data_IF_524287024285
#
_entry.id   IF_524287024285
#
_cell.length_a   1.000
_cell.length_b   1.000
_cell.length_c   1.000
_cell.angle_alpha   90.00
_cell.angle_beta   90.00
_cell.angle_gamma   90.00
#
_symmetry.space_group_name_H-M   'P 1'
#
loop_
_entity.id
_entity.type
_entity.pdbx_description
1 polymer ?
#
# COMPACT_ATOMS: atom_id res chain seq x y z
N UNK A 1 15.39 86.60 33.30
CA UNK A 1 15.96 85.86 32.21
C UNK A 1 16.02 84.78 31.96
N UNK A 2 15.19 83.79 31.23
CA UNK A 2 15.16 83.48 29.89
C UNK A 2 16.33 82.09 29.58
N UNK A 3 15.93 81.10 29.46
CA UNK A 3 14.56 80.67 28.46
C UNK A 3 14.47 79.19 28.89
N UNK A 4 13.22 78.71 28.51
CA UNK A 4 12.60 77.11 28.14
C UNK A 4 13.62 76.64 27.07
N UNK A 5 13.80 75.49 26.85
CA UNK A 5 13.37 74.26 26.19
C UNK A 5 14.17 73.07 26.47
N UNK A 6 13.52 71.60 26.21
CA UNK A 6 12.62 71.06 25.45
C UNK A 6 12.92 69.75 24.56
N UNK A 7 12.40 68.31 25.40
CA UNK A 7 12.37 67.16 24.93
C UNK A 7 13.51 66.46 24.09
N UNK A 8 13.73 65.10 24.51
CA UNK A 8 13.80 63.59 23.20
C UNK A 8 14.88 62.37 23.74
N UNK A 9 14.02 61.61 24.16
CA UNK A 9 14.57 59.88 24.05
C UNK A 9 15.08 59.77 23.94
N UNK A 10 15.49 58.62 24.96
CA UNK A 10 16.39 57.42 24.80
C UNK A 10 16.55 56.63 23.58
N UNK A 11 18.48 56.10 23.38
CA UNK A 11 18.10 54.77 22.72
C UNK A 11 19.43 54.69 22.69
N UNK A 12 19.69 53.73 24.17
CA UNK A 12 20.86 52.73 24.27
C UNK A 12 21.26 51.46 23.34
N UNK A 13 22.00 52.12 22.40
CA UNK A 13 22.44 50.85 21.54
C UNK A 13 23.42 49.84 22.19
N UNK A 14 22.78 48.31 22.68
CA UNK A 14 23.74 47.76 23.26
C UNK A 14 24.10 46.66 22.35
N UNK A 15 25.53 46.58 21.40
CA UNK A 15 25.95 45.79 20.29
C UNK A 15 26.08 44.50 21.23
N UNK A 16 25.38 43.21 21.62
CA UNK A 16 25.95 41.83 21.86
C UNK A 16 26.15 41.58 20.73
N UNK A 17 27.85 40.92 20.39
CA UNK A 17 28.39 40.16 19.69
C UNK A 17 27.96 38.81 20.16
N UNK A 18 27.30 38.33 19.45
CA UNK A 18 26.47 36.74 18.85
C UNK A 18 27.68 35.95 18.42
N UNK A 19 27.96 35.25 19.45
CA UNK A 19 29.70 34.27 19.04
C UNK A 19 28.69 32.98 18.37
N UNK A 20 29.23 32.71 17.07
CA UNK A 20 29.54 31.66 16.21
C UNK A 20 29.83 30.76 16.63
N UNK A 21 28.28 29.89 17.52
CA UNK A 21 28.54 28.31 17.96
C UNK A 21 28.00 27.38 16.21
N UNK A 22 28.49 27.49 15.99
CA UNK A 22 28.56 26.55 14.62
C UNK A 22 28.51 24.80 15.20
N UNK A 23 27.48 24.34 14.74
CA UNK A 23 27.31 22.83 14.93
C UNK A 23 26.56 22.47 16.35
N UNK A 24 25.36 23.28 17.01
CA UNK A 24 24.46 22.04 17.01
C UNK A 24 23.28 21.53 15.76
N UNK A 25 23.21 20.35 15.97
CA UNK A 25 22.51 19.55 15.06
C UNK A 25 21.31 19.50 16.08
N UNK A 26 20.67 21.16 15.43
CA UNK A 26 19.07 21.45 16.16
C UNK A 26 18.67 19.87 15.55
N UNK A 27 17.85 19.55 16.47
CA UNK A 27 16.60 18.26 16.08
C UNK A 27 15.45 18.81 15.28
N UNK A 28 15.38 18.29 14.51
CA UNK A 28 13.72 18.77 13.12
C UNK A 28 12.91 19.36 14.85
N UNK A 29 12.24 20.30 14.51
CA UNK A 29 11.34 20.54 15.43
C UNK A 29 9.88 20.34 14.94
N UNK A 30 8.48 20.65 16.15
CA UNK A 30 7.27 20.67 15.46
C UNK A 30 7.24 21.60 14.44
N UNK A 31 6.08 21.33 13.40
CA UNK A 31 6.57 22.70 12.25
C UNK A 31 4.56 22.67 12.03
N UNK A 32 4.31 23.91 12.54
CA UNK A 32 2.85 24.14 11.70
C UNK A 32 2.90 24.29 10.06
N UNK A 33 2.41 23.47 9.52
CA UNK A 33 2.46 24.00 8.16
C UNK A 33 1.08 24.41 7.61
N UNK A 34 1.01 25.76 7.05
CA UNK A 34 -0.06 26.56 6.24
C UNK A 34 0.08 26.11 4.91
N UNK A 35 -1.09 25.59 4.49
CA UNK A 35 -0.98 25.35 2.57
C UNK A 35 -0.69 26.75 2.37
N UNK A 36 -1.53 27.92 2.82
CA UNK A 36 -1.15 29.55 2.68
C UNK A 36 0.21 29.86 2.51
N UNK A 37 0.73 29.64 2.89
CA UNK A 37 2.40 29.50 3.42
C UNK A 37 3.09 29.12 3.00
N UNK A 38 3.48 28.22 1.95
CA UNK A 38 4.42 27.58 1.13
C UNK A 38 5.02 28.67 0.21
N UNK A 39 6.28 28.14 -0.04
CA UNK A 39 7.09 28.58 -0.87
C UNK A 39 7.56 28.06 -2.15
N UNK A 40 7.17 28.28 -3.41
CA UNK A 40 7.36 27.34 -4.88
C UNK A 40 8.56 26.89 -4.43
N UNK A 41 8.78 25.88 -4.86
CA UNK A 41 10.26 24.93 -4.78
C UNK A 41 10.30 25.01 -3.59
N UNK A 42 10.02 25.26 -2.18
CA UNK A 42 10.26 24.96 -1.12
C UNK A 42 9.44 24.50 -0.24
N UNK A 43 8.46 23.93 -0.72
CA UNK A 43 7.26 22.70 -0.01
C UNK A 43 7.47 22.12 0.75
N UNK A 44 8.89 21.72 0.96
CA UNK A 44 8.97 20.72 1.46
C UNK A 44 10.31 21.24 2.32
N UNK A 45 9.87 21.98 3.08
CA UNK A 45 11.34 22.86 3.95
C UNK A 45 10.90 22.61 5.50
N UNK A 46 9.85 22.22 5.65
CA UNK A 46 9.35 22.13 7.08
C UNK A 46 10.31 20.45 7.47
N UNK A 47 10.41 20.17 6.54
CA UNK A 47 11.13 18.64 6.61
C UNK A 47 12.44 18.59 6.80
N UNK A 48 13.39 19.70 6.63
CA UNK A 48 14.53 20.12 6.76
C UNK A 48 15.22 19.15 7.79
N UNK A 49 16.34 18.49 6.80
CA UNK A 49 16.92 17.28 7.68
C UNK A 49 17.25 16.10 7.35
N UNK A 50 17.55 15.23 8.44
CA UNK A 50 17.79 13.23 7.89
C UNK A 50 16.63 13.29 8.58
N UNK A 51 16.44 12.27 8.42
CA UNK A 51 15.24 10.84 8.87
C UNK A 51 15.36 9.67 8.67
N UNK A 52 15.01 8.83 9.16
CA UNK A 52 15.17 7.58 9.59
C UNK A 52 13.89 6.72 9.69
N UNK A 53 13.51 5.60 8.67
CA UNK A 53 12.39 5.17 8.98
C UNK A 53 12.33 4.17 10.46
N UNK A 54 11.46 4.33 11.45
CA UNK A 54 11.39 3.74 12.70
C UNK A 54 10.81 2.19 12.24
N UNK A 55 10.60 1.54 11.01
CA UNK A 55 10.89 0.25 10.82
C UNK A 55 11.93 -0.49 10.71
N UNK A 56 12.95 0.49 10.63
CA UNK A 56 14.40 -0.06 10.76
C UNK A 56 14.77 -0.94 11.64
N UNK A 57 13.93 -0.46 13.20
CA UNK A 57 14.16 -1.38 14.64
C UNK A 57 12.78 -2.13 14.74
N UNK A 58 11.95 -2.89 13.50
CA UNK A 58 11.16 -3.69 14.37
C UNK A 58 10.87 -5.05 13.85
N UNK A 59 12.39 -5.19 13.78
CA UNK A 59 12.78 -6.54 14.22
C UNK A 59 14.29 -6.96 14.50
N UNK A 60 14.24 -5.91 15.55
CA UNK A 60 14.97 -6.14 16.56
C UNK A 60 14.41 -7.11 17.73
N UNK A 61 15.55 -8.03 17.88
CA UNK A 61 15.15 -9.33 18.68
C UNK A 61 14.17 -8.81 20.38
N UNK A 62 15.22 -7.64 21.17
CA UNK A 62 14.10 -6.77 21.67
C UNK A 62 12.86 -6.82 21.96
N UNK A 63 12.17 -6.89 20.94
CA UNK A 63 10.92 -6.93 20.38
C UNK A 63 10.13 -7.88 20.67
N UNK A 64 10.60 -8.94 20.21
CA UNK A 64 9.64 -10.49 20.45
C UNK A 64 8.87 -10.62 21.49
N UNK A 65 9.14 -10.17 22.59
CA UNK A 65 8.19 -10.07 23.69
C UNK A 65 6.64 -9.92 23.70
N UNK A 66 7.22 -8.07 23.26
CA UNK A 66 5.98 -7.30 23.18
C UNK A 66 5.13 -8.15 21.64
N UNK A 67 5.67 -8.52 20.64
CA UNK A 67 5.10 -9.21 19.64
C UNK A 67 4.07 -10.84 20.27
N UNK A 68 4.89 -11.63 20.74
CA UNK A 68 4.31 -12.63 21.41
C UNK A 68 3.04 -12.19 22.26
N UNK A 69 3.26 -10.66 23.52
CA UNK A 69 2.27 -10.95 23.95
C UNK A 69 1.42 -10.10 23.70
N UNK A 70 1.04 -9.31 22.17
CA UNK A 70 0.17 -8.20 21.88
C UNK A 70 -0.70 -9.49 20.99
N UNK A 71 0.08 -10.76 19.91
CA UNK A 71 -0.34 -11.33 19.47
C UNK A 71 -1.03 -12.56 20.22
N UNK A 72 -0.73 -12.78 21.55
CA UNK A 72 -1.72 -13.45 22.33
C UNK A 72 -3.37 -13.34 22.56
N UNK A 73 -3.61 -11.63 22.64
CA UNK A 73 -4.68 -11.17 22.44
C UNK A 73 -5.60 -10.85 21.30
N UNK A 74 -4.97 -11.44 20.34
CA UNK A 74 -5.26 -11.24 18.56
C UNK A 74 -5.75 -12.87 18.27
N UNK A 75 -7.28 -13.30 17.67
CA UNK A 75 -7.43 -14.53 17.92
C UNK A 75 -7.52 -14.77 16.41
N UNK A 76 -7.26 -14.01 15.30
CA UNK A 76 -6.44 -14.39 14.06
C UNK A 76 -5.48 -14.15 14.03
N UNK A 77 -4.19 -14.26 14.69
CA UNK A 77 -2.98 -13.50 14.52
C UNK A 77 -1.94 -14.41 15.01
N UNK A 78 -0.83 -14.93 14.50
CA UNK A 78 -0.04 -15.51 15.21
C UNK A 78 0.62 -14.75 15.42
N UNK A 79 2.58 -14.99 16.23
CA UNK A 79 3.20 -14.03 16.16
C UNK A 79 3.42 -13.07 14.65
N UNK A 80 4.22 -14.32 14.38
CA UNK A 80 4.54 -14.03 12.68
C UNK A 80 3.70 -13.40 11.94
N UNK A 81 2.17 -13.69 11.98
CA UNK A 81 1.11 -12.98 11.48
C UNK A 81 1.19 -11.51 11.96
N UNK A 82 1.40 -11.01 13.61
CA UNK A 82 1.12 -9.58 13.61
C UNK A 82 2.69 -9.00 13.58
N UNK A 83 3.80 -9.41 13.36
CA UNK A 83 5.16 -9.23 12.38
C UNK A 83 5.15 -8.89 10.84
N UNK A 84 4.30 -9.51 10.21
CA UNK A 84 3.76 -9.16 9.21
C UNK A 84 2.84 -8.02 9.19
N UNK A 85 1.87 -7.70 10.26
CA UNK A 85 1.02 -6.77 10.11
C UNK A 85 1.44 -5.48 10.13
N UNK A 86 2.59 -5.53 10.78
CA UNK A 86 3.44 -4.15 11.51
C UNK A 86 4.32 -3.89 10.11
N UNK A 87 4.74 -4.87 9.66
CA UNK A 87 4.90 -4.59 8.23
C UNK A 87 4.82 -3.90 7.13
N UNK A 88 3.57 -4.53 6.75
CA UNK A 88 2.46 -3.73 5.91
C UNK A 88 1.88 -2.26 6.46
N UNK A 89 2.04 -2.06 7.94
CA UNK A 89 1.79 -1.44 8.59
C UNK A 89 2.88 0.34 8.44
N UNK A 90 4.50 -0.32 8.62
CA UNK A 90 5.19 0.90 8.71
C UNK A 90 6.14 0.39 7.85
N UNK A 91 6.26 -0.75 7.10
CA UNK A 91 7.46 -1.02 6.11
C UNK A 91 7.22 0.00 4.63
N UNK A 92 8.33 0.35 4.49
CA UNK A 92 8.41 1.04 3.05
C UNK A 92 9.77 0.58 2.25
N UNK A 93 9.81 0.78 0.83
CA UNK A 93 11.52 0.68 0.51
C UNK A 93 11.92 1.81 0.91
N UNK A 94 11.35 2.83 0.90
CA UNK A 94 12.60 4.00 1.47
C UNK A 94 13.17 3.70 3.22
N UNK A 95 14.32 3.74 2.96
CA UNK A 95 14.67 3.96 4.68
C UNK A 95 14.99 4.72 5.20
N UNK A 96 15.39 5.55 4.45
CA UNK A 96 15.65 7.23 4.96
C UNK A 96 15.67 8.10 3.87
N UNK A 97 15.31 9.65 4.40
CA UNK A 97 15.47 10.66 3.55
C UNK A 97 16.05 11.86 3.91
N UNK A 98 16.74 12.51 3.22
CA UNK A 98 17.43 13.55 3.46
C UNK A 98 16.74 15.26 2.81
N UNK A 99 15.93 16.18 3.65
CA UNK A 99 15.77 17.17 2.79
C UNK A 99 16.65 18.65 3.05
N UNK A 100 16.53 18.99 1.89
CA UNK A 100 17.70 20.71 2.25
C UNK A 100 17.39 21.69 2.52
N UNK A 101 15.74 21.54 2.23
CA UNK A 101 15.01 23.00 2.37
C UNK A 101 14.40 23.50 1.50
N UNK A 102 14.47 22.46 0.20
CA UNK A 102 13.56 22.67 -1.07
C UNK A 102 13.29 21.44 -1.47
N UNK A 103 12.34 21.39 -2.56
CA UNK A 103 11.59 20.05 -3.30
C UNK A 103 12.94 18.53 -3.97
N UNK A 104 13.85 19.30 -3.73
CA UNK A 104 14.96 18.41 -3.90
C UNK A 104 15.11 17.42 -2.46
N UNK A 105 14.57 15.99 -2.48
CA UNK A 105 15.09 14.76 -1.87
C UNK A 105 16.06 14.00 -2.24
N UNK A 106 17.36 13.40 -1.10
CA UNK A 106 17.81 12.33 -1.10
C UNK A 106 16.83 11.45 -0.53
N UNK A 107 16.75 10.02 -1.36
CA UNK A 107 15.94 8.69 -0.84
C UNK A 107 16.92 7.73 -0.97
N UNK A 108 16.97 7.17 0.83
CA UNK A 108 17.95 6.03 1.05
C UNK A 108 16.37 4.81 0.62
N UNK A 109 16.81 4.06 -0.57
CA UNK A 109 16.22 3.23 -1.19
C UNK A 109 16.62 1.76 -0.42
N UNK A 110 15.91 0.98 -0.32
CA UNK A 110 16.72 -0.64 -0.18
C UNK A 110 15.77 -1.39 -0.97
N UNK A 111 16.33 -2.21 -1.92
CA UNK A 111 15.67 -3.05 -2.87
C UNK A 111 15.68 -4.48 -2.08
N UNK A 112 15.31 -5.03 -3.17
CA UNK A 112 14.58 -6.53 -2.39
C UNK A 112 15.54 -7.44 -1.97
N UNK A 113 16.77 -7.10 -2.57
CA UNK A 113 17.95 -8.00 -2.30
C UNK A 113 18.74 -7.60 -0.32
N UNK A 114 18.04 -6.56 0.01
CA UNK A 114 18.49 -5.68 1.00
C UNK A 114 20.00 -4.93 0.69
N UNK A 115 20.16 -4.65 -0.66
CA UNK A 115 21.10 -3.54 -0.92
C UNK A 115 20.33 -2.47 -0.77
N UNK A 116 21.23 -0.97 -0.24
CA UNK A 116 20.97 0.03 -0.14
C UNK A 116 21.61 1.21 -1.55
N UNK A 117 20.38 2.12 -2.08
CA UNK A 117 21.09 2.70 -2.98
C UNK A 117 20.45 4.46 -2.47
N UNK A 118 21.06 5.51 -3.09
CA UNK A 118 20.61 6.93 -2.67
C UNK A 118 20.39 7.39 -3.74
N UNK A 119 19.07 8.41 -4.07
CA UNK A 119 18.49 8.54 -5.16
C UNK A 119 18.30 9.84 -5.18
N UNK A 120 18.32 11.15 -5.75
CA UNK A 120 17.51 12.40 -5.99
C UNK A 120 16.60 12.53 -6.55
N UNK A 121 15.50 13.09 -5.90
CA UNK A 121 14.29 13.04 -6.40
C UNK A 121 13.77 14.62 -6.30
N UNK A 122 13.47 15.18 -7.46
CA UNK A 122 12.91 16.38 -7.38
C UNK A 122 11.39 16.53 -7.40
N UNK A 123 9.96 17.03 -6.62
CA UNK A 123 9.31 16.74 -6.52
C UNK A 123 8.75 18.35 -6.84
N UNK A 124 7.73 18.25 -7.46
CA UNK A 124 6.55 19.09 -7.69
C UNK A 124 5.36 19.06 -6.82
N UNK A 125 5.09 19.79 -6.00
CA UNK A 125 3.56 20.00 -4.60
C UNK A 125 2.39 19.85 -5.90
N UNK A 126 1.36 19.00 -5.23
CA UNK A 126 0.22 18.77 -6.05
C UNK A 126 -1.17 19.52 -5.47
N UNK A 127 -0.60 20.47 -4.59
CA UNK A 127 -1.92 20.32 -2.86
C UNK A 127 -1.73 19.63 -1.88
N UNK A 128 -2.84 19.97 -1.10
CA UNK A 128 -3.50 19.11 -0.21
C UNK A 128 -4.54 18.14 -0.19
N UNK A 129 -4.95 17.04 0.57
CA UNK A 129 -5.83 16.82 0.87
C UNK A 129 -6.28 16.15 1.74
N UNK A 130 -7.58 16.22 2.32
CA UNK A 130 -7.84 15.86 3.77
C UNK A 130 -7.23 14.40 4.21
N UNK A 131 -7.03 13.69 5.49
CA UNK A 131 -7.12 12.35 5.81
C UNK A 131 -8.23 11.99 6.23
N UNK A 132 -9.04 11.01 5.51
CA UNK A 132 -10.12 10.22 5.89
C UNK A 132 -9.86 9.56 7.27
N UNK A 133 -11.04 10.11 8.06
CA UNK A 133 -11.25 9.69 9.77
C UNK A 133 -9.86 10.49 10.55
N UNK A 134 -9.32 11.15 9.99
CA UNK A 134 -8.53 12.02 11.20
C UNK A 134 -9.02 14.02 10.70
N UNK A 135 -10.01 14.42 11.19
CA UNK A 135 -10.56 15.53 11.02
C UNK A 135 -9.22 16.99 11.27
N UNK A 136 -8.85 17.81 10.76
CA UNK A 136 -8.13 18.81 10.72
C UNK A 136 -6.90 18.24 9.73
N UNK A 137 -6.34 17.17 9.58
CA UNK A 137 -5.39 16.29 9.48
C UNK A 137 -5.57 16.66 7.97
N UNK A 138 -4.01 17.19 7.18
CA UNK A 138 -3.85 17.26 5.63
C UNK A 138 -2.59 16.35 5.42
N UNK A 139 -2.41 15.83 3.70
CA UNK A 139 -1.68 15.08 2.93
C UNK A 139 -1.24 16.32 2.70
N UNK A 140 -0.06 16.52 2.46
CA UNK A 140 0.72 16.92 1.69
C UNK A 140 1.35 16.26 0.28
N UNK A 141 0.69 16.56 -0.94
CA UNK A 141 0.79 15.89 -2.19
C UNK A 141 1.82 16.32 -3.23
N UNK A 142 2.33 15.46 -3.82
CA UNK A 142 3.83 15.84 -4.30
C UNK A 142 3.78 14.55 -5.76
N UNK A 143 3.95 15.33 -6.71
CA UNK A 143 4.56 14.23 -7.58
C UNK A 143 6.19 14.45 -7.98
N UNK A 144 6.33 12.93 -8.58
CA UNK A 144 8.10 13.10 -8.70
C UNK A 144 7.96 13.99 -10.20
N UNK A 145 9.43 14.78 -9.93
CA UNK A 145 9.50 15.44 -11.78
C UNK A 145 10.43 14.86 -12.57
N UNK A 146 9.76 14.37 -13.73
CA UNK A 146 10.59 13.18 -15.08
C UNK A 146 11.18 12.21 -14.32
N UNK A 147 9.86 11.61 -13.65
CA UNK A 147 10.89 9.67 -12.43
C UNK A 147 11.35 9.11 -13.74
N UNK A 148 12.59 8.96 -13.92
CA UNK A 148 13.03 7.63 -14.35
C UNK A 148 12.84 6.20 -13.43
N UNK A 149 13.15 4.79 -14.38
CA UNK A 149 12.20 3.58 -13.67
C UNK A 149 12.58 3.72 -12.38
N UNK A 150 13.91 4.00 -11.91
CA UNK A 150 14.31 4.06 -10.75
C UNK A 150 13.28 4.19 -9.81
N UNK A 151 12.94 5.42 -9.74
CA UNK A 151 11.78 6.64 -9.00
C UNK A 151 10.66 5.95 -9.24
N UNK A 152 9.97 5.13 -10.25
CA UNK A 152 8.86 4.57 -10.42
C UNK A 152 7.75 4.35 -9.04
N UNK A 153 8.38 3.66 -8.14
CA UNK A 153 7.83 3.05 -6.56
C UNK A 153 7.47 4.02 -5.74
N UNK A 154 8.22 5.55 -6.40
CA UNK A 154 7.94 6.49 -5.35
C UNK A 154 7.42 8.10 -6.04
N UNK A 155 7.00 7.85 -7.31
CA UNK A 155 6.30 8.64 -8.39
C UNK A 155 5.45 9.71 -7.79
N UNK A 156 4.71 9.35 -6.69
CA UNK A 156 3.96 9.72 -5.95
C UNK A 156 4.15 9.84 -4.71
N UNK A 157 3.90 11.18 -4.13
CA UNK A 157 4.24 11.00 -1.98
C UNK A 157 2.90 11.57 -2.16
N UNK A 158 2.59 10.95 -0.73
CA UNK A 158 1.94 12.12 0.25
C UNK A 158 1.96 12.09 1.44
N UNK A 159 2.57 13.19 2.32
CA UNK A 159 3.18 13.35 3.44
C UNK A 159 2.42 14.31 4.64
N UNK A 160 2.60 14.15 5.87
CA UNK A 160 2.17 14.70 6.85
C UNK A 160 3.04 15.75 7.40
N UNK A 161 3.00 16.73 7.86
CA UNK A 161 3.96 17.80 8.51
C UNK A 161 5.16 16.69 9.37
N UNK A 162 6.17 17.25 10.00
CA UNK A 162 6.54 16.53 11.42
C UNK A 162 5.61 17.29 12.61
N UNK A 163 5.13 16.56 13.35
CA UNK A 163 4.65 16.59 14.62
C UNK A 163 5.01 15.66 15.73
N UNK A 164 4.01 15.57 16.98
CA UNK A 164 4.68 14.58 18.13
C UNK A 164 3.86 14.27 18.93
N UNK A 165 3.62 13.41 19.29
CA UNK A 165 2.69 12.43 20.47
C UNK A 165 3.35 12.62 21.60
N UNK A 166 2.61 13.36 22.86
CA UNK A 166 3.23 13.80 23.50
C UNK A 166 4.15 13.72 23.98
N UNK A 167 4.99 12.84 25.18
CA UNK A 167 6.61 12.99 25.24
C UNK A 167 6.92 12.48 24.00
N UNK A 168 6.70 11.66 23.08
CA UNK A 168 7.41 10.55 22.13
C UNK A 168 8.34 11.62 21.14
N UNK A 169 9.21 10.92 20.26
CA UNK A 169 9.75 11.85 19.16
C UNK A 169 9.35 12.55 17.96
N UNK A 170 9.63 13.82 18.10
CA UNK A 170 9.12 14.68 16.89
C UNK A 170 9.19 13.08 15.45
N UNK A 171 7.77 13.24 14.66
CA UNK A 171 8.11 11.94 13.70
C UNK A 171 6.57 12.55 12.55
N UNK A 172 6.83 11.50 11.35
CA UNK A 172 5.93 12.37 10.18
C UNK A 172 5.56 10.92 9.67
N UNK A 173 4.46 10.58 8.69
CA UNK A 173 4.10 9.78 8.16
C UNK A 173 4.15 9.78 6.54
N UNK A 174 4.85 9.11 5.91
CA UNK A 174 4.62 9.31 4.29
C UNK A 174 3.76 7.89 3.38
N UNK A 175 3.04 8.10 2.28
CA UNK A 175 3.07 6.67 1.81
C UNK A 175 3.46 7.15 0.18
N UNK A 176 3.85 6.11 -0.30
CA UNK A 176 4.66 6.44 -2.12
C UNK A 176 3.86 5.27 -3.09
N UNK A 177 3.84 5.71 -3.72
CA UNK A 177 3.60 4.91 -4.84
C UNK A 177 3.14 5.23 -6.46
N UNK A 178 3.33 4.16 -7.15
CA UNK A 178 3.29 4.60 -8.66
C UNK A 178 1.53 4.91 -9.05
N UNK A 179 0.58 4.20 -8.29
CA UNK A 179 -0.59 4.63 -8.34
C UNK A 179 -0.92 6.14 -7.81
N UNK A 180 -2.07 6.58 -8.77
CA UNK A 180 -2.15 8.19 -8.21
C UNK A 180 -2.78 8.70 -6.58
N UNK A 181 -3.00 9.55 -6.01
CA UNK A 181 -3.38 10.18 -5.19
C UNK A 181 -4.32 9.31 -4.52
N UNK A 182 -5.44 9.04 -5.50
CA UNK A 182 -6.77 8.52 -4.62
C UNK A 182 -6.21 7.28 -4.44
N UNK A 183 -5.44 6.64 -4.62
CA UNK A 183 -5.09 5.21 -4.29
C UNK A 183 -4.30 5.50 -2.85
N UNK A 184 -3.23 6.28 -3.11
CA UNK A 184 -2.51 6.78 -1.95
C UNK A 184 -3.33 7.17 -0.50
N UNK A 185 -4.14 8.14 -0.64
CA UNK A 185 -5.02 8.43 0.47
C UNK A 185 -6.17 7.31 0.68
N UNK A 186 -6.87 6.87 -0.20
CA UNK A 186 -8.14 6.09 0.16
C UNK A 186 -7.99 3.94 0.02
N UNK A 187 -6.88 4.05 -0.55
CA UNK A 187 -6.73 2.67 -0.62
C UNK A 187 -5.48 2.33 0.20
N UNK A 188 -4.47 2.79 0.36
CA UNK A 188 -3.11 2.35 0.99
C UNK A 188 -3.60 2.61 2.32
N UNK A 189 -3.33 1.54 3.53
CA UNK A 189 -3.44 1.91 5.05
C UNK A 189 -2.00 1.95 5.77
N UNK A 190 -1.11 2.02 4.95
CA UNK A 190 0.24 1.85 6.25
C UNK A 190 0.56 3.06 6.10
N UNK A 191 1.03 3.34 7.48
CA UNK A 191 1.86 4.28 7.98
C UNK A 191 3.04 4.38 8.05
N UNK A 192 4.06 4.29 7.22
CA UNK A 192 5.29 4.36 7.48
C UNK A 192 6.04 5.76 7.93
N UNK A 193 6.47 5.27 8.94
CA UNK A 193 6.77 6.83 10.17
C UNK A 193 8.45 7.01 10.49
N UNK A 194 8.52 8.12 9.89
CA UNK A 194 10.15 8.46 10.10
C UNK A 194 9.98 9.18 11.23
N UNK A 195 11.50 9.33 11.80
CA UNK A 195 12.28 9.78 13.22
C UNK A 195 13.39 10.96 12.58
N UNK A 196 13.65 11.89 12.89
CA UNK A 196 15.05 12.60 12.96
C UNK A 196 16.17 11.51 13.11
N UNK A 197 17.15 11.67 12.46
CA UNK A 197 18.14 10.49 12.27
C UNK A 197 19.12 10.99 13.38
N UNK A 198 18.96 11.68 14.26
CA UNK A 198 19.32 11.76 15.95
C UNK A 198 18.88 11.11 16.66
N UNK A 199 17.88 10.31 16.50
CA UNK A 199 17.10 9.70 17.42
C UNK A 199 18.18 8.73 17.68
N UNK A 200 17.57 8.56 19.30
CA UNK A 200 18.72 7.27 19.78
C UNK A 200 17.95 6.00 19.45
N UNK A 201 18.70 5.42 19.53
CA UNK A 201 17.85 3.33 18.92
C UNK A 201 17.33 3.07 20.43
N UNK A 202 17.46 3.54 21.34
CA UNK A 202 16.58 2.85 22.22
C UNK A 202 15.35 3.68 22.52
N UNK A 203 15.22 4.83 22.16
CA UNK A 203 14.30 5.64 22.09
C UNK A 203 13.28 5.39 20.85
N UNK A 204 13.78 4.82 19.89
CA UNK A 204 12.94 4.26 18.85
C UNK A 204 12.84 2.58 18.90
N UNK A 205 13.30 2.27 19.93
CA UNK A 205 12.92 0.61 20.35
C UNK A 205 11.75 0.56 21.41
N UNK A 206 11.86 1.76 22.26
CA UNK A 206 10.68 2.24 22.87
C UNK A 206 9.14 2.55 22.12
N UNK A 207 9.55 3.24 21.10
CA UNK A 207 8.48 4.00 20.15
C UNK A 207 7.76 2.68 19.46
N UNK A 208 8.70 1.87 19.12
CA UNK A 208 8.36 0.20 18.74
C UNK A 208 7.28 -0.52 19.07
N UNK A 209 7.71 -0.77 20.57
CA UNK A 209 7.17 -1.66 21.29
C UNK A 209 5.96 -0.81 21.77
N UNK A 210 5.68 0.55 21.96
CA UNK A 210 4.89 1.14 22.54
C UNK A 210 3.66 0.74 21.10
N UNK A 211 4.10 0.97 20.33
CA UNK A 211 3.43 0.67 18.59
C UNK A 211 2.93 -0.77 18.09
N UNK A 212 3.87 -1.86 18.77
CA UNK A 212 3.21 -3.03 18.23
C UNK A 212 2.20 -3.17 19.28
N UNK A 213 2.32 -2.68 21.09
CA UNK A 213 1.64 -3.21 21.88
C UNK A 213 -0.06 -1.78 21.33
N UNK A 214 -0.03 -1.47 20.46
CA UNK A 214 -1.29 -0.77 20.36
C UNK A 214 -1.55 -1.75 19.17
N UNK A 215 -0.66 -2.37 18.19
CA UNK A 215 -1.12 -2.62 16.97
C UNK A 215 -3.10 -3.12 16.80
N UNK A 216 -3.41 -3.71 18.20
CA UNK A 216 -4.97 -4.47 18.30
C UNK A 216 -5.57 -2.98 17.83
N UNK A 217 -5.52 -1.90 17.94
CA UNK A 217 -6.37 -0.80 17.51
C UNK A 217 -6.28 -0.47 15.66
N UNK A 218 -5.09 -0.50 14.94
CA UNK A 218 -4.98 0.03 13.71
C UNK A 218 -5.06 -1.16 13.13
N UNK A 219 -4.92 -2.24 13.03
CA UNK A 219 -5.11 -3.86 12.86
C UNK A 219 -6.78 -4.45 12.69
N UNK A 220 -7.24 -4.53 11.53
CA UNK A 220 -8.98 -5.26 11.60
C UNK A 220 -8.67 -6.63 12.71
N UNK A 221 -9.62 -6.89 13.66
CA UNK A 221 -9.51 -7.63 13.91
C UNK A 221 -9.78 -9.33 13.36
N UNK A 222 -10.21 -8.95 12.34
CA UNK A 222 -10.46 -10.50 11.07
C UNK A 222 -9.89 -9.56 9.93
N UNK A 223 -8.96 -10.33 9.81
CA UNK A 223 -7.61 -9.84 8.58
C UNK A 223 -8.50 -9.76 7.31
N UNK A 224 -9.42 -10.65 7.07
CA UNK A 224 -10.66 -10.84 5.67
C UNK A 224 -11.94 -9.61 6.14
N UNK A 225 -11.52 -8.08 6.70
CA UNK A 225 -12.67 -7.62 6.89
C UNK A 225 -13.01 -7.02 5.54
N UNK A 226 -11.60 -6.35 4.20
CA UNK A 226 -11.93 -5.81 3.43
C UNK A 226 -12.05 -6.53 1.99
N UNK A 227 -11.97 -7.87 2.61
CA UNK A 227 -12.94 -8.66 1.37
C UNK A 227 -14.32 -8.60 1.40
N UNK A 228 -14.62 -8.91 2.85
CA UNK A 228 -15.88 -9.02 3.19
C UNK A 228 -17.26 -8.08 2.98
N UNK A 229 -16.50 -6.65 3.16
CA UNK A 229 -16.88 -5.62 2.65
C UNK A 229 -17.62 -5.66 1.35
N UNK A 230 -16.76 -6.23 0.39
CA UNK A 230 -17.66 -6.53 -0.93
C UNK A 230 -18.30 -7.56 -1.36
N UNK A 231 -18.89 -8.17 -0.72
CA UNK A 231 -19.40 -9.17 -1.03
C UNK A 231 -18.85 -10.44 -1.36
N UNK A 232 -19.32 -11.23 -2.56
CA UNK A 232 -19.07 -12.33 -3.32
C UNK A 232 -18.03 -11.89 -4.33
N UNK A 233 -16.82 -12.86 -4.09
CA UNK A 233 -15.65 -12.81 -5.47
C UNK A 233 -15.57 -14.05 -6.67
N UNK A 234 -15.80 -13.40 -7.64
CA UNK A 234 -16.02 -14.22 -9.12
C UNK A 234 -14.84 -14.68 -9.60
N UNK A 235 -14.27 -15.86 -9.89
CA UNK A 235 -13.29 -16.33 -10.36
C UNK A 235 -12.84 -15.62 -11.61
N UNK A 236 -11.65 -15.02 -12.01
CA UNK A 236 -11.71 -14.02 -12.89
C UNK A 236 -11.92 -14.41 -14.36
N UNK A 237 -11.39 -16.02 -14.67
CA UNK A 237 -11.77 -16.78 -16.02
C UNK A 237 -13.08 -16.66 -15.96
N UNK A 238 -14.25 -16.59 -15.19
CA UNK A 238 -15.66 -16.87 -15.33
C UNK A 238 -16.10 -15.57 -16.19
N UNK A 239 -15.61 -14.26 -15.26
CA UNK A 239 -15.90 -13.46 -16.17
C UNK A 239 -15.94 -13.07 -17.83
N UNK A 240 -14.84 -13.96 -18.22
CA UNK A 240 -14.96 -13.61 -20.25
C UNK A 240 -16.29 -14.33 -20.19
N UNK A 241 -17.09 -15.29 -19.26
CA UNK A 241 -18.40 -15.73 -20.41
C UNK A 241 -19.36 -14.75 -20.02
N UNK A 242 -19.56 -13.65 -19.22
CA UNK A 242 -20.85 -12.87 -19.27
C UNK A 242 -21.04 -12.19 -20.88
N UNK A 243 -22.38 -12.50 -20.55
CA UNK A 243 -23.16 -12.03 -21.81
C UNK A 243 -24.16 -11.16 -21.85
N UNK A 244 -23.64 -10.21 -21.09
CA UNK A 244 -24.44 -8.90 -20.96
C UNK A 244 -24.39 -8.29 -22.76
N UNK A 245 -25.35 -6.96 -22.64
CA UNK A 245 -24.92 -6.89 -24.02
C UNK A 245 -23.70 -6.05 -24.14
N UNK A 246 -23.47 -5.58 -23.34
CA UNK A 246 -21.71 -4.16 -23.45
C UNK A 246 -20.67 -5.15 -23.90
N UNK A 247 -20.82 -6.67 -22.66
CA UNK A 247 -19.56 -7.36 -23.20
C UNK A 247 -19.72 -8.12 -24.56
N UNK A 248 -20.93 -8.66 -25.19
CA UNK A 248 -21.15 -8.91 -26.67
C UNK A 248 -20.47 -8.17 -27.49
N UNK A 249 -21.35 -6.64 -27.58
CA UNK A 249 -20.86 -5.61 -28.46
C UNK A 249 -19.01 -5.61 -28.39
N UNK A 250 -18.53 -5.90 -26.76
CA UNK A 250 -16.82 -5.68 -27.18
C UNK A 250 -16.56 -7.27 -27.93
N UNK A 251 -16.79 -8.60 -27.62
CA UNK A 251 -16.32 -9.18 -28.56
C UNK A 251 -16.44 -8.92 -29.84
N UNK A 252 -17.84 -8.67 -30.08
CA UNK A 252 -18.02 -8.59 -31.98
C UNK A 252 -17.17 -7.25 -32.50
N UNK A 253 -16.61 -6.32 -31.87
CA UNK A 253 -15.91 -5.39 -31.29
C UNK A 253 -14.28 -5.98 -32.11
N UNK A 254 -14.03 -6.75 -31.19
CA UNK A 254 -12.93 -7.37 -31.19
C UNK A 254 -12.74 -8.16 -32.43
N UNK A 255 -13.63 -8.96 -32.62
CA UNK A 255 -13.29 -10.09 -33.84
C UNK A 255 -13.58 -9.46 -35.25
N UNK A 256 -13.97 -8.36 -35.15
CA UNK A 256 -13.55 -7.43 -36.33
C UNK A 256 -12.50 -6.69 -36.74
N UNK A 257 -12.13 -6.10 -35.09
CA UNK A 257 -10.40 -5.69 -35.13
C UNK A 257 -9.38 -6.47 -35.55
N UNK A 258 -9.72 -8.07 -35.24
CA UNK A 258 -8.33 -9.05 -35.02
C UNK A 258 -9.14 -10.22 -36.94
N UNK A 259 -10.00 -9.51 -37.54
CA UNK A 259 -10.39 -10.22 -39.13
C UNK A 259 -9.46 -11.06 -39.89
N UNK A 260 -9.49 -12.20 -39.85
CA UNK A 260 -8.56 -12.97 -40.57
C UNK A 260 -7.20 -12.91 -40.23
N UNK A 261 -7.07 -12.84 -38.98
CA UNK A 261 -6.03 -13.17 -37.88
C UNK A 261 -6.11 -14.43 -36.83
N UNK A 262 -7.28 -15.45 -37.16
CA UNK A 262 -7.31 -16.16 -36.15
C UNK A 262 -5.92 -17.41 -36.38
N UNK A 263 -4.77 -17.77 -35.68
CA UNK A 263 -3.76 -18.56 -35.71
C UNK A 263 -3.86 -19.97 -36.42
N UNK A 264 -5.27 -20.54 -36.66
CA UNK A 264 -6.14 -21.46 -36.99
C UNK A 264 -6.56 -21.31 -38.17
N UNK A 265 -6.67 -19.88 -38.73
CA UNK A 265 -7.22 -19.69 -40.05
C UNK A 265 -8.74 -18.78 -40.10
N UNK A 266 -9.29 -17.94 -40.62
CA UNK A 266 -10.24 -17.23 -40.72
C UNK A 266 -10.16 -16.14 -39.38
N UNK A 267 -11.43 -16.11 -38.80
CA UNK A 267 -11.78 -14.84 -37.66
C UNK A 267 -11.24 -15.96 -36.64
N UNK A 268 -11.73 -15.19 -35.40
CA UNK A 268 -11.74 -16.00 -34.23
C UNK A 268 -13.27 -15.51 -33.97
N UNK A 269 -13.74 -16.62 -33.02
CA UNK A 269 -14.94 -16.49 -32.31
C UNK A 269 -15.20 -16.44 -31.01
N UNK A 270 -16.14 -15.57 -30.45
CA UNK A 270 -16.15 -15.71 -29.32
C UNK A 270 -15.47 -16.86 -27.85
N UNK A 271 -16.07 -18.22 -28.53
CA UNK A 271 -15.70 -18.66 -27.73
C UNK A 271 -14.09 -19.25 -27.98
N UNK A 272 -13.33 -18.77 -28.75
CA UNK A 272 -12.24 -19.15 -29.29
C UNK A 272 -11.22 -18.33 -28.02
N UNK A 273 -11.82 -17.02 -28.23
CA UNK A 273 -11.60 -15.67 -27.82
C UNK A 273 -11.32 -15.79 -26.07
N UNK A 274 -12.46 -16.53 -25.79
CA UNK A 274 -12.87 -16.70 -24.20
C UNK A 274 -11.56 -17.96 -23.78
N UNK A 275 -11.37 -18.96 -24.21
CA UNK A 275 -10.40 -19.99 -24.51
C UNK A 275 -9.11 -19.92 -23.80
N UNK A 276 -8.62 -18.74 -24.91
CA UNK A 276 -7.29 -18.15 -24.87
C UNK A 276 -7.02 -17.33 -23.70
N UNK A 277 -8.00 -16.49 -23.24
CA UNK A 277 -8.15 -15.91 -21.46
C UNK A 277 -7.63 -17.04 -20.92
N UNK A 278 -8.95 -17.81 -20.72
CA UNK A 278 -9.27 -18.63 -19.75
C UNK A 278 -7.62 -19.58 -19.48
N UNK A 279 -6.83 -19.78 -20.61
CA UNK A 279 -5.21 -19.79 -20.28
C UNK A 279 -4.62 -19.35 -19.02
N UNK A 280 -4.94 -18.20 -18.78
CA UNK A 280 -3.83 -17.20 -18.05
C UNK A 280 -3.93 -17.65 -16.92
N UNK A 281 -4.38 -18.59 -16.26
CA UNK A 281 -4.42 -19.59 -14.52
C UNK A 281 -4.84 -20.33 -15.08
N UNK A 282 -4.72 -21.54 -14.22
CA UNK A 282 -5.33 -22.55 -13.81
C UNK A 282 -6.19 -22.99 -12.38
N UNK A 283 -6.46 -21.68 -12.02
CA UNK A 283 -7.66 -21.96 -11.05
C UNK A 283 -8.97 -21.69 -11.27
N UNK A 284 -9.34 -22.02 -12.13
CA UNK A 284 -11.02 -22.34 -12.94
C UNK A 284 -11.77 -23.77 -12.29
N UNK A 285 -10.34 -24.49 -12.51
CA UNK A 285 -11.10 -26.15 -12.11
C UNK A 285 -11.14 -26.17 -10.41
N UNK A 286 -10.76 -25.13 -9.62
CA UNK A 286 -11.06 -25.37 -8.44
C UNK A 286 -11.98 -24.71 -7.65
N UNK A 287 -12.01 -23.84 -7.58
CA UNK A 287 -13.42 -22.21 -7.62
C UNK A 287 -14.27 -21.82 -8.40
N UNK A 288 -15.40 -21.11 -8.25
CA UNK A 288 -16.14 -20.46 -9.70
C UNK A 288 -16.04 -18.89 -8.51
N UNK A 289 -16.34 -19.18 -7.07
CA UNK A 289 -16.28 -17.89 -5.93
C UNK A 289 -15.94 -18.00 -4.73
N UNK A 290 -16.25 -17.00 -4.41
CA UNK A 290 -15.35 -17.23 -2.93
C UNK A 290 -16.47 -16.18 -2.17
N UNK A 291 -16.52 -16.59 -0.90
CA UNK A 291 -17.38 -15.32 0.07
C UNK A 291 -16.21 -15.65 1.46
N UNK A 292 -16.32 -14.15 2.29
CA UNK A 292 -16.02 -14.10 2.99
C UNK A 292 -16.88 -13.93 4.21
N UNK A 293 -16.48 -14.33 5.37
CA UNK A 293 -17.63 -13.98 6.57
C UNK A 293 -16.83 -13.91 7.83
N UNK A 294 -16.84 -12.66 8.67
CA UNK A 294 -16.71 -12.14 9.65
C UNK A 294 -17.67 -11.83 10.98
N UNK A 295 -18.94 -12.38 10.64
CA UNK A 295 -19.50 -11.97 11.28
C UNK A 295 -19.82 -13.04 13.07
N UNK A 296 -20.23 -12.24 13.83
CA UNK A 296 -19.75 -13.64 14.73
C UNK A 296 -18.77 -13.60 15.72
N UNK A 297 -17.73 -12.95 14.72
CA UNK A 297 -16.40 -13.15 15.45
C UNK A 297 -15.44 -14.24 14.86
N UNK A 298 -16.14 -14.45 13.29
CA UNK A 298 -15.36 -14.97 12.90
C UNK A 298 -14.07 -14.50 11.60
N UNK A 299 -13.35 -15.40 11.20
CA UNK A 299 -12.39 -15.30 9.88
C UNK A 299 -12.67 -15.57 8.86
N UNK A 300 -13.97 -16.07 8.04
CA UNK A 300 -13.97 -17.61 7.47
C UNK A 300 -13.63 -17.14 5.66
N UNK A 301 -12.57 -18.23 5.38
CA UNK A 301 -12.75 -18.03 3.32
C UNK A 301 -13.98 -19.21 3.24
N UNK A 302 -15.00 -18.96 2.60
CA UNK A 302 -16.05 -20.12 2.16
C UNK A 302 -15.49 -20.40 0.33
N UNK A 303 -15.43 -21.19 -0.17
CA UNK A 303 -15.27 -21.81 -1.70
C UNK A 303 -16.16 -22.02 -1.97
N UNK A 304 -16.57 -21.78 -3.41
CA UNK A 304 -17.34 -22.62 -4.28
C UNK A 304 -17.37 -23.18 -5.48
N UNK A 305 -17.88 -24.30 -5.81
CA UNK A 305 -17.54 -24.95 -7.47
C UNK A 305 -19.18 -25.05 -7.84
N UNK A 306 -19.30 -24.12 -9.05
CA UNK A 306 -21.20 -23.67 -9.22
C UNK A 306 -21.61 -23.45 -7.84
N UNK A 307 -23.22 -23.95 -7.82
CA UNK A 307 -23.65 -23.53 -6.56
C UNK A 307 -23.46 -24.45 -5.19
N UNK A 308 -22.31 -25.23 -5.10
CA UNK A 308 -21.59 -26.30 -4.24
C UNK A 308 -21.07 -25.55 -3.69
N UNK A 309 -20.99 -25.52 -2.25
CA UNK A 309 -19.19 -25.55 -1.43
C UNK A 309 -19.13 -26.15 -0.91
N UNK A 310 -17.94 -25.82 -1.53
CA UNK A 310 -16.80 -27.44 -1.44
C UNK A 310 -16.02 -27.47 -0.32
N UNK A 311 -15.79 -25.83 0.28
CA UNK A 311 -14.61 -25.80 1.86
C UNK A 311 -15.00 -24.41 2.36
N UNK A 312 -15.10 -24.81 3.42
CA UNK A 312 -15.00 -23.50 4.67
C UNK A 312 -14.32 -23.35 5.95
N UNK A 313 -13.32 -22.25 6.30
CA UNK A 313 -12.76 -23.02 7.47
C UNK A 313 -12.64 -21.46 7.72
N UNK A 314 -12.28 -20.89 8.74
CA UNK A 314 -11.39 -19.93 9.78
C UNK A 314 -10.06 -19.93 8.77
N UNK A 315 -9.63 -18.61 9.65
CA UNK A 315 -8.04 -18.84 8.81
C UNK A 315 -7.53 -17.81 10.05
N UNK A 316 -5.94 -17.86 10.24
CA UNK A 316 -4.83 -17.25 11.10
C UNK A 316 -4.01 -16.60 10.32
N UNK A 317 -3.71 -15.62 10.38
CA UNK A 317 -2.65 -14.64 9.75
C UNK A 317 -1.47 -14.93 10.15
N UNK A 318 -0.33 -16.03 9.82
CA UNK A 318 0.79 -16.01 9.92
C UNK A 318 2.27 -15.45 9.27
N UNK A 319 3.17 -15.77 9.62
CA UNK A 319 4.29 -15.13 8.69
C UNK A 319 4.25 -15.05 7.14
N UNK A 320 4.87 -14.08 6.52
CA UNK A 320 4.53 -14.26 5.37
C UNK A 320 5.60 -15.21 4.55
N UNK A 321 4.59 -16.10 3.43
CA UNK A 321 5.24 -16.98 2.57
C UNK A 321 6.38 -16.78 1.68
N UNK A 322 7.15 -17.47 1.48
CA UNK A 322 8.22 -17.24 0.57
C UNK A 322 8.17 -17.11 -0.79
N UNK A 323 7.09 -18.09 -1.21
CA UNK A 323 6.56 -18.19 -2.52
C UNK A 323 5.68 -16.95 -2.95
N UNK A 324 5.18 -16.34 -2.08
CA UNK A 324 4.52 -15.11 -2.39
C UNK A 324 4.48 -14.11 -1.17
N UNK A 325 5.17 -13.40 -1.32
CA UNK A 325 5.80 -12.10 -0.07
C UNK A 325 4.03 -11.19 0.75
N UNK A 326 3.09 -11.47 0.76
CA UNK A 326 2.24 -10.93 0.40
C UNK A 326 1.32 -11.56 2.16
N UNK A 327 -0.01 -10.85 2.17
CA UNK A 327 -0.94 -11.42 3.83
C UNK A 327 -1.13 -13.40 3.06
N UNK A 328 -0.51 -13.66 4.16
CA UNK A 328 -0.45 -14.98 4.43
C UNK A 328 -1.35 -15.62 5.41
N UNK A 329 -2.36 -16.55 4.92
CA UNK A 329 -3.06 -17.11 6.10
C UNK A 329 -2.81 -18.40 6.08
N UNK A 330 -3.32 -19.16 6.90
CA UNK A 330 -3.41 -20.36 7.37
C UNK A 330 -4.31 -21.36 8.12
N UNK A 331 -5.55 -22.22 7.26
CA UNK A 331 -6.72 -22.64 7.61
C UNK A 331 -6.63 -23.37 9.11
N UNK A 332 -7.21 -23.27 9.71
CA UNK A 332 -7.49 -23.72 10.89
C UNK A 332 -8.11 -25.23 10.96
N UNK A 333 -8.56 -25.41 9.99
CA UNK A 333 -9.78 -26.49 9.71
C UNK A 333 -8.03 -27.61 8.86
N UNK A 334 -8.04 -28.87 9.78
CA UNK A 334 -6.21 -29.47 9.57
C UNK A 334 -6.79 -30.04 7.98
N UNK A 335 -8.10 -30.76 7.58
CA UNK A 335 -8.15 -31.49 6.47
C UNK A 335 -8.43 -30.32 5.66
N UNK A 336 -7.54 -29.24 5.10
CA UNK A 336 -7.90 -28.07 4.04
C UNK A 336 -7.23 -28.57 2.54
N UNK A 337 -6.67 -29.36 2.93
CA UNK A 337 -6.18 -29.88 1.59
C UNK A 337 -5.37 -28.96 0.57
N UNK A 338 -5.83 -27.96 -0.36
CA UNK A 338 -5.18 -27.12 -1.30
C UNK A 338 -5.55 -25.61 -0.70
N UNK A 339 -6.55 -25.87 0.14
CA UNK A 339 -6.78 -24.79 1.18
C UNK A 339 -6.15 -24.18 2.37
N UNK A 340 -5.45 -25.10 2.51
CA UNK A 340 -4.15 -25.02 4.08
C UNK A 340 -3.69 -23.70 3.92
N UNK A 341 -2.87 -23.39 3.26
CA UNK A 341 -2.38 -21.87 2.73
C UNK A 341 -2.88 -21.38 1.91
N UNK A 342 -3.30 -20.02 2.23
CA UNK A 342 -3.51 -18.74 1.26
C UNK A 342 -2.94 -17.75 1.21
N UNK A 343 -1.76 -17.03 0.29
CA UNK A 343 -1.56 -15.63 -0.04
C UNK A 343 -2.29 -14.81 -0.91
N UNK A 344 -2.63 -13.85 -0.48
CA UNK A 344 -3.44 -12.64 -1.44
C UNK A 344 -2.74 -11.23 -0.86
N UNK A 345 -3.15 -10.49 -2.57
CA UNK A 345 -2.75 -8.94 -2.20
C UNK A 345 -4.06 -8.17 -1.41
N UNK A 346 -3.94 -6.88 -0.93
CA UNK A 346 -4.90 -6.03 -0.43
C UNK A 346 -6.12 -5.89 -1.92
N UNK A 347 -7.17 -5.81 -1.79
CA UNK A 347 -8.78 -5.82 -2.84
C UNK A 347 -7.87 -4.26 -3.41
N UNK A 348 -8.04 -3.66 -4.27
CA UNK A 348 -7.55 -2.31 -4.84
C UNK A 348 -7.92 -2.60 -6.48
N UNK A 349 -8.23 -2.12 -7.04
CA UNK A 349 -8.52 -1.57 -8.97
C UNK A 349 -9.83 -0.98 -8.26
N UNK A 350 -10.88 -0.12 -7.88
CA UNK A 350 -11.63 0.68 -8.04
C UNK A 350 -11.97 1.09 -9.64
N UNK A 351 -13.24 1.51 -9.84
CA UNK A 351 -14.46 1.01 -9.25
C UNK A 351 -14.40 -0.87 -9.70
N UNK A 352 -13.93 -1.30 -10.64
CA UNK A 352 -13.56 -2.36 -10.62
C UNK A 352 -12.52 -3.70 -9.59
N UNK A 353 -13.23 -3.41 -8.26
CA UNK A 353 -12.57 -3.95 -7.54
C UNK A 353 -11.90 -5.66 -7.36
N UNK A 354 -10.49 -6.24 -7.04
CA UNK A 354 -10.35 -7.45 -7.14
C UNK A 354 -9.43 -7.42 -6.43
N UNK A 355 -9.06 -8.79 -6.67
CA UNK A 355 -7.48 -9.19 -5.48
C UNK A 355 -6.93 -10.46 -6.33
N UNK A 356 -5.82 -10.90 -5.98
CA UNK A 356 -4.92 -11.97 -6.69
C UNK A 356 -4.77 -12.82 -5.49
N UNK A 357 -5.31 -14.07 -5.36
CA UNK A 357 -5.19 -15.48 -4.71
C UNK A 357 -4.27 -16.36 -4.77
N UNK A 358 -2.90 -16.79 -4.34
CA UNK A 358 -2.44 -17.83 -4.51
C UNK A 358 -2.90 -18.92 -3.45
N UNK A 359 -3.11 -20.26 -3.74
CA UNK A 359 -3.39 -21.31 -2.92
C UNK A 359 -2.53 -22.78 -2.81
N UNK A 360 -2.53 -23.28 -1.83
CA UNK A 360 -1.73 -24.58 -1.59
C UNK A 360 -2.33 -25.56 -0.70
N UNK A 361 -1.11 -26.43 -0.32
CA UNK A 361 -0.92 -27.33 1.03
C UNK A 361 0.06 -26.80 1.41
N UNK A 362 1.04 -26.09 0.70
CA UNK A 362 2.26 -25.83 0.98
C UNK A 362 2.89 -24.47 -0.05
N UNK A 363 3.96 -24.19 0.41
CA UNK A 363 4.79 -23.00 0.09
C UNK A 363 5.32 -23.64 -1.64
N UNK A 364 5.34 -24.58 -1.43
CA UNK A 364 6.43 -25.04 -3.01
C UNK A 364 4.73 -25.39 -4.45
N UNK A 365 2.97 -25.72 -3.41
CA UNK A 365 1.98 -25.30 -4.14
C UNK A 365 2.19 -24.19 -4.30
N UNK A 366 1.80 -23.39 -3.77
CA UNK A 366 1.76 -21.83 -4.11
C UNK A 366 2.76 -20.95 -4.75
N UNK A 367 4.16 -22.04 -4.97
CA UNK A 367 5.25 -21.63 -6.43
C UNK A 367 4.94 -21.88 -7.62
N UNK A 368 4.54 -23.02 -7.62
CA UNK A 368 4.02 -23.84 -9.01
C UNK A 368 3.16 -23.48 -9.45
N UNK A 369 1.73 -22.84 -8.90
CA UNK A 369 0.99 -21.93 -9.07
C UNK A 369 1.34 -21.18 -10.82
N UNK A 370 0.80 -21.34 -11.49
CA UNK A 370 0.91 -21.16 -12.73
C UNK A 370 -0.23 -19.61 -13.01
N UNK A 371 0.18 -18.42 -13.32
CA UNK A 371 0.07 -16.91 -13.32
C UNK A 371 -0.55 -16.34 -12.61
N UNK A 372 -1.49 -15.55 -12.47
CA UNK A 372 -1.59 -14.54 -11.37
C UNK A 372 -3.54 -14.95 -11.03
N UNK A 373 -3.67 -16.05 -10.23
CA UNK A 373 -5.25 -16.44 -10.06
C UNK A 373 -5.85 -14.75 -9.22
N UNK A 374 -7.00 -14.69 -10.24
CA UNK A 374 -7.75 -12.94 -10.21
C UNK A 374 -9.41 -13.59 -9.85
N UNK A 375 -9.55 -12.35 -8.38
CA UNK A 375 -10.99 -13.03 -7.90
C UNK A 375 -11.55 -11.58 -8.10
N UNK A 376 -12.45 -11.12 -8.98
CA UNK A 376 -13.06 -9.55 -8.88
C UNK A 376 -14.72 -9.43 -8.18
N UNK A 377 -14.83 -8.59 -7.77
CA UNK A 377 -16.18 -8.36 -7.23
C UNK A 377 -16.97 -8.77 -7.96
N UNK A 378 -18.24 -9.37 -7.52
CA UNK A 378 -19.27 -9.54 -8.90
C UNK A 378 -20.58 -8.35 -9.08
N UNK A 379 -20.89 -7.90 -8.09
CA UNK A 379 -21.45 -6.68 -8.66
C UNK A 379 -20.85 -5.09 -8.69
N UNK A 380 -20.67 -5.08 -10.02
CA UNK A 380 -19.76 -4.41 -10.88
C UNK A 380 -20.53 -3.86 -12.01
N UNK A 381 -20.79 -2.36 -12.40
CA UNK A 381 -21.28 -2.00 -13.98
C UNK A 381 -20.82 -2.57 -15.46
N UNK A 382 -21.96 -3.05 -16.29
CA UNK A 382 -21.17 -3.73 -17.46
C UNK A 382 -20.59 -3.13 -18.17
N UNK A 383 -20.79 -1.98 -18.25
CA UNK A 383 -19.94 -1.15 -18.87
C UNK A 383 -18.12 -1.14 -18.59
N UNK A 384 -18.02 -1.19 -17.45
CA UNK A 384 -16.85 -1.11 -16.41
C UNK A 384 -16.43 -2.84 -16.77
N UNK A 385 -16.98 -3.72 -17.15
CA UNK A 385 -16.85 -5.04 -17.04
C UNK A 385 -16.37 -5.51 -18.20
N UNK A 386 -16.86 -4.96 -19.41
CA UNK A 386 -17.12 -5.12 -20.86
C UNK A 386 -15.41 -4.03 -20.54
N UNK A 387 -15.49 -3.07 -20.60
CA UNK A 387 -14.13 -2.35 -20.87
C UNK A 387 -12.72 -3.14 -19.97
N UNK A 388 -12.47 -3.91 -19.17
CA UNK A 388 -11.76 -4.94 -18.44
C UNK A 388 -11.55 -6.16 -19.31
N UNK A 389 -12.54 -7.05 -19.89
CA UNK A 389 -12.71 -7.73 -20.69
C UNK A 389 -11.95 -7.09 -22.04
N UNK A 390 -12.44 -5.96 -22.45
CA UNK A 390 -11.90 -5.71 -23.64
C UNK A 390 -10.08 -5.94 -23.97
N UNK A 391 -9.75 -5.27 -22.71
CA UNK A 391 -8.25 -4.75 -22.48
C UNK A 391 -7.49 -5.89 -22.42
N UNK A 392 -8.23 -6.87 -22.01
CA UNK A 392 -7.32 -8.20 -21.76
C UNK A 392 -7.82 -9.17 -22.91
N UNK A 393 -8.53 -9.18 -23.61
CA UNK A 393 -8.83 -10.31 -25.03
C UNK A 393 -7.65 -9.15 -25.79
N UNK A 394 -7.77 -7.79 -26.15
CA UNK A 394 -7.18 -7.39 -27.07
C UNK A 394 -5.72 -7.48 -26.86
N UNK A 395 -4.90 -7.45 -25.48
CA UNK A 395 -4.06 -7.79 -25.30
C UNK A 395 -3.17 -9.35 -25.70
N UNK A 396 -4.30 -10.18 -25.02
CA UNK A 396 -4.10 -11.53 -25.48
C UNK A 396 -4.36 -11.97 -27.43
N UNK A 397 -5.31 -11.17 -27.84
CA UNK A 397 -5.23 -11.55 -29.55
C UNK A 397 -3.59 -10.47 -29.97
N UNK A 398 -3.23 -9.37 -29.78
CA UNK A 398 -2.29 -8.69 -30.38
C UNK A 398 -1.22 -9.73 -30.49
N UNK A 399 -1.17 -10.40 -28.72
CA UNK A 399 0.11 -11.46 -28.62
C UNK A 399 0.30 -13.05 -29.61
N UNK A 400 -0.91 -13.25 -29.62
CA UNK A 400 -1.04 -14.09 -30.75
C UNK A 400 -0.66 -13.84 -31.62
N UNK A 401 -1.25 -12.72 -32.43
CA UNK A 401 -1.17 -12.20 -33.81
C UNK A 401 0.02 -11.52 -34.29
N UNK A 402 0.60 -10.69 -33.21
CA UNK A 402 2.13 -10.20 -33.37
C UNK A 402 1.86 -8.98 -33.71
N UNK A 403 0.59 -7.79 -33.05
CA UNK A 403 0.17 -7.18 -33.32
C UNK A 403 0.11 -6.12 -32.48
#
# INVERSE_FOLDING_TARGET
>A
MVNKKMGAKIALILVTLAVIFTACKSMPAVVEVSPDKLVAGQELAAWKGKWVSTYTVMNDASLNAAYKKTAEGMPYYTEGGLQAAVKDMYGSSVTAMKFNGTNKVTLTMQKKDGSKSNVVCEYKYMGTKAVPGYEGSLWYTFEAVNPGKELQAVKNMIIMPPHQHGDGPVHWHVRFGYYGFDWLINGEKSWPTFVPASTKKNDMLKGAESSIETMPKWTDAAPFKSYAEHGRWINSLLVFENSSKEVMDVYAKLIKEFEGKNPKGGDFTRAEIIAELQKSDDSLKDFTHLEFNIKDGKNELIVFKGSKEIFRSNYVRVAPGKAKAYMTMKAEKKDAGMFSLISFVVVHGAPNYHFHLWYGATEEDIAAQRGTPTCYKVDVPADIRASGIERSAKRTLSALTGK
#
